data_IF_468923693774
#
_entry.id   IF_468923693774
#
_cell.length_a   1.000
_cell.length_b   1.000
_cell.length_c   1.000
_cell.angle_alpha   90.00
_cell.angle_beta   90.00
_cell.angle_gamma   90.00
#
_symmetry.space_group_name_H-M   'P 1'
#
loop_
_entity.id
_entity.type
_entity.pdbx_description
1 polymer ?
#
# COMPACT_ATOMS: atom_id res chain seq x y z
N UNK A 1 0.35 -4.71 -23.50
CA UNK A 1 0.73 -3.93 -22.67
C UNK A 1 0.35 -2.88 -21.75
N UNK A 2 -0.58 -2.38 -22.27
CA UNK A 2 -1.14 -1.81 -20.96
C UNK A 2 -2.11 -1.83 -20.11
N UNK A 3 -2.50 -3.18 -20.60
CA UNK A 3 -3.08 -3.78 -19.23
C UNK A 3 -2.28 -4.44 -18.15
N UNK A 4 -1.09 -4.25 -18.68
CA UNK A 4 -0.55 -4.58 -17.39
C UNK A 4 0.13 -4.07 -16.45
N UNK A 5 -0.74 -2.57 -16.43
CA UNK A 5 -0.63 -1.60 -15.64
C UNK A 5 -1.94 -0.77 -15.39
N UNK A 6 -2.98 -1.53 -15.39
CA UNK A 6 -4.01 -1.20 -14.57
C UNK A 6 -3.65 -1.29 -13.14
N UNK A 7 -4.08 -0.12 -12.82
CA UNK A 7 -4.31 -0.06 -11.15
C UNK A 7 -5.18 -0.54 -10.33
N UNK A 8 -5.09 -1.94 -9.95
CA UNK A 8 -5.90 -2.33 -8.99
C UNK A 8 -5.95 -1.84 -7.73
N UNK A 9 -7.28 -0.57 -7.54
CA UNK A 9 -7.59 0.14 -6.64
C UNK A 9 -8.17 -0.74 -5.20
N UNK A 10 -8.98 -2.20 -5.82
CA UNK A 10 -9.41 -2.56 -4.89
C UNK A 10 -8.49 -3.36 -3.93
N UNK A 11 -7.45 -3.74 -4.01
CA UNK A 11 -6.59 -3.63 -2.76
C UNK A 11 -6.99 -3.16 -1.72
N UNK A 12 -7.06 -1.72 -1.60
CA UNK A 12 -7.38 -1.09 -0.08
C UNK A 12 -9.05 -0.47 -0.27
N UNK A 13 -9.74 -0.63 -1.88
CA UNK A 13 -10.88 -0.28 -1.76
C UNK A 13 -11.62 -0.70 -1.52
N UNK A 14 -11.91 -2.29 -2.00
CA UNK A 14 -12.90 -3.06 -2.18
C UNK A 14 -13.62 -3.05 -0.59
N UNK A 15 -12.97 -3.34 0.58
CA UNK A 15 -13.30 -3.56 1.84
C UNK A 15 -14.19 -2.23 2.13
N UNK A 16 -14.63 -1.25 1.34
CA UNK A 16 -15.07 0.26 1.45
C UNK A 16 -16.44 -0.55 1.78
N UNK A 17 -17.02 -1.57 0.67
CA UNK A 17 -18.67 -1.32 0.22
C UNK A 17 -18.84 -2.38 1.64
N UNK A 18 -17.99 -3.48 2.04
CA UNK A 18 -18.21 -4.17 3.16
C UNK A 18 -18.60 -3.06 4.74
N UNK A 19 -17.46 -2.53 4.43
CA UNK A 19 -17.60 -2.08 6.14
C UNK A 19 -18.76 -0.69 6.10
N UNK A 20 -18.97 -0.53 4.83
CA UNK A 20 -20.56 0.42 5.36
C UNK A 20 -21.58 -0.10 6.03
N UNK A 21 -21.55 -1.67 5.97
CA UNK A 21 -22.02 -2.23 7.02
C UNK A 21 -21.81 -2.09 8.36
N UNK A 22 -20.55 -1.99 8.25
CA UNK A 22 -19.86 -2.30 10.04
C UNK A 22 -19.62 -0.72 10.67
N UNK A 23 -20.54 0.33 10.25
CA UNK A 23 -19.94 1.59 10.91
C UNK A 23 -20.88 1.66 11.58
N UNK A 24 -21.74 0.96 11.96
CA UNK A 24 -22.43 1.00 13.33
C UNK A 24 -21.65 0.44 14.66
N UNK A 25 -20.84 -0.27 14.06
CA UNK A 25 -20.14 -1.29 15.44
C UNK A 25 -19.78 0.18 16.04
N UNK A 26 -19.43 0.07 17.16
CA UNK A 26 -19.13 0.77 17.87
C UNK A 26 -17.83 1.12 17.65
N UNK A 27 -17.88 2.59 17.19
CA UNK A 27 -16.52 2.52 16.96
C UNK A 27 -15.58 2.28 17.58
N UNK A 28 -15.56 1.75 18.58
CA UNK A 28 -14.33 1.41 19.54
C UNK A 28 -13.25 1.27 18.34
N UNK A 29 -12.61 -0.03 17.84
CA UNK A 29 -11.34 -0.44 17.12
C UNK A 29 -11.23 0.23 15.97
N UNK A 30 -12.45 1.32 15.58
CA UNK A 30 -11.93 1.23 14.24
C UNK A 30 -10.75 2.30 13.87
N UNK A 31 -10.83 3.09 14.88
CA UNK A 31 -9.41 3.88 14.20
C UNK A 31 -8.19 3.22 13.96
N UNK A 32 -8.12 1.98 14.77
CA UNK A 32 -7.03 0.92 13.90
C UNK A 32 -7.10 0.96 12.26
N UNK A 33 -8.60 0.55 12.23
CA UNK A 33 -8.61 -0.26 10.79
C UNK A 33 -9.01 0.69 9.77
N UNK A 34 -9.04 2.26 10.12
CA UNK A 34 -9.07 3.03 9.07
C UNK A 34 -8.01 3.83 8.89
N UNK A 35 -6.71 3.42 9.23
CA UNK A 35 -5.10 3.83 8.56
C UNK A 35 -5.15 2.67 8.02
N UNK A 36 -4.20 3.13 6.84
CA UNK A 36 -2.80 2.37 5.77
C UNK A 36 -1.57 2.55 6.72
N UNK A 37 -1.19 1.24 6.78
CA UNK A 37 0.43 1.39 7.59
C UNK A 37 1.27 0.97 6.56
N UNK A 38 2.15 1.35 6.33
CA UNK A 38 3.23 1.04 5.36
C UNK A 38 4.34 0.79 6.23
N UNK A 39 4.94 -0.39 6.46
CA UNK A 39 6.17 -0.92 6.58
C UNK A 39 7.13 -1.61 6.12
N UNK A 40 8.40 -0.96 5.92
CA UNK A 40 9.16 -1.22 5.81
C UNK A 40 10.79 -1.48 6.34
N UNK A 41 11.19 -2.33 6.19
CA UNK A 41 12.24 -3.03 6.91
C UNK A 41 12.96 -4.02 5.88
N UNK A 42 14.33 -3.98 6.12
CA UNK A 42 15.41 -4.56 5.31
C UNK A 42 14.68 -4.98 3.82
N UNK A 43 14.22 -3.66 3.07
CA UNK A 43 13.43 -3.78 1.85
C UNK A 43 12.51 -4.53 1.82
N UNK A 44 11.86 -4.87 2.62
CA UNK A 44 10.39 -5.55 2.53
C UNK A 44 9.57 -4.76 2.66
N UNK A 45 8.50 -4.69 2.26
CA UNK A 45 7.73 -3.33 1.91
C UNK A 45 6.15 -4.20 2.05
N UNK A 46 5.18 -3.74 2.93
CA UNK A 46 3.81 -4.38 3.42
C UNK A 46 3.05 -2.88 3.60
N UNK A 47 2.37 -2.57 3.06
CA UNK A 47 1.37 -2.15 3.42
C UNK A 47 -0.01 -2.71 3.37
N UNK A 48 -0.50 -2.31 4.49
CA UNK A 48 -1.85 -3.20 4.92
C UNK A 48 -2.89 -1.45 5.36
N UNK A 49 -4.05 -2.37 5.86
CA UNK A 49 -5.07 -0.86 6.48
C UNK A 49 -6.45 -0.73 5.77
N UNK A 50 -7.41 -0.58 6.28
CA UNK A 50 -7.95 0.56 5.10
C UNK A 50 -8.59 1.74 5.18
N UNK A 51 -8.54 2.60 4.66
CA UNK A 51 -8.58 3.80 4.50
C UNK A 51 -10.05 4.53 4.99
N UNK A 52 -11.23 2.46 4.97
CA UNK A 52 -12.19 2.77 5.08
C UNK A 52 -13.39 3.32 3.90
N UNK A 53 -14.07 3.94 5.12
CA UNK A 53 -15.24 4.37 4.33
C UNK A 53 -15.31 5.95 4.36
N UNK A 54 -14.38 6.31 5.13
CA UNK A 54 -14.08 7.92 4.75
C UNK A 54 -14.63 8.27 3.21
N UNK A 55 -15.58 9.16 3.07
CA UNK A 55 -15.92 9.80 1.85
C UNK A 55 -15.15 9.60 0.71
N UNK A 56 -14.79 10.87 0.61
CA UNK A 56 -13.72 11.36 -0.18
C UNK A 56 -12.18 11.02 -0.11
N UNK A 57 -11.46 11.59 1.39
CA UNK A 57 -9.98 11.77 1.19
C UNK A 57 -9.78 10.12 1.07
N UNK A 58 -10.55 9.14 1.70
CA UNK A 58 -9.52 7.97 1.51
C UNK A 58 -9.53 7.34 0.71
N UNK A 59 -10.74 7.46 -0.23
CA UNK A 59 -10.70 7.01 -2.00
C UNK A 59 -9.58 7.55 -2.50
N UNK A 60 -9.03 8.83 -1.87
CA UNK A 60 -8.09 9.49 -3.01
C UNK A 60 -6.60 8.32 -2.58
N UNK A 61 -6.97 8.67 -1.11
CA UNK A 61 -5.72 8.30 -0.09
C UNK A 61 -5.66 6.47 -0.52
N UNK A 62 -6.69 5.87 -1.18
CA UNK A 62 -6.43 4.14 -1.11
C UNK A 62 -6.19 4.20 -2.51
N UNK A 63 -5.84 5.11 -3.04
CA UNK A 63 -6.23 4.73 -4.72
C UNK A 63 -4.60 5.52 -4.88
N UNK A 64 -3.95 6.55 -4.59
CA UNK A 64 -2.55 7.07 -4.96
C UNK A 64 -1.92 5.69 -3.67
N UNK A 65 -1.83 5.23 -2.99
CA UNK A 65 -0.91 4.27 -1.87
C UNK A 65 -1.07 3.06 -2.79
N UNK A 66 -2.73 2.73 -3.34
CA UNK A 66 -2.59 1.58 -4.22
C UNK A 66 -1.69 1.34 -5.35
N UNK A 67 -1.55 2.93 -6.28
CA UNK A 67 -0.75 3.04 -6.98
C UNK A 67 0.61 2.91 -6.71
N UNK A 68 1.21 3.91 -5.92
CA UNK A 68 2.11 3.41 -5.71
C UNK A 68 3.08 2.01 -5.13
N UNK A 69 1.96 0.94 -4.55
CA UNK A 69 2.76 0.17 -4.58
C UNK A 69 2.46 -0.98 -5.04
N UNK A 70 1.20 -0.91 -6.36
CA UNK A 70 1.63 -2.23 -7.20
C UNK A 70 2.43 -1.36 -7.98
N UNK A 71 3.14 -0.16 -8.20
CA UNK A 71 4.12 0.12 -8.89
C UNK A 71 5.01 -0.35 -8.90
N UNK A 72 5.39 -0.40 -7.22
CA UNK A 72 6.62 -1.24 -6.72
C UNK A 72 6.90 -2.18 -7.31
N UNK A 73 5.47 -2.93 -6.86
CA UNK A 73 5.63 -4.39 -7.18
C UNK A 73 6.02 -5.02 -8.85
N UNK A 74 5.20 -4.33 -9.76
CA UNK A 74 5.49 -4.42 -10.85
C UNK A 74 6.49 -4.25 -11.59
N UNK A 75 7.36 -3.09 -10.99
CA UNK A 75 8.91 -2.60 -11.44
C UNK A 75 9.74 -3.41 -10.66
N UNK A 76 9.33 -4.21 -9.50
CA UNK A 76 10.57 -4.79 -9.75
C UNK A 76 10.81 -6.09 -9.85
N UNK A 77 9.26 -6.75 -10.53
CA UNK A 77 9.01 -7.47 -11.23
C UNK A 77 9.93 -7.31 -12.44
N UNK A 78 9.48 -6.45 -13.26
CA UNK A 78 10.09 -6.44 -14.58
C UNK A 78 11.20 -5.60 -15.02
N UNK A 79 11.41 -4.53 -14.05
CA UNK A 79 13.15 -3.39 -14.63
C UNK A 79 14.10 -4.45 -13.23
N UNK A 80 14.30 -5.97 -12.79
CA UNK A 80 15.26 -6.14 -11.72
C UNK A 80 15.18 -7.04 -12.17
N UNK A 81 16.57 -8.06 -11.77
CA UNK A 81 16.57 -9.68 -12.13
C UNK A 81 16.21 -9.90 -10.90
N UNK A 82 15.93 -9.59 -9.94
CA UNK A 82 15.56 -10.18 -8.33
C UNK A 82 14.57 -10.88 -8.23
N UNK A 83 14.45 -12.01 -7.36
CA UNK A 83 13.28 -12.73 -6.80
C UNK A 83 12.67 -12.16 -5.86
N UNK A 84 11.67 -12.43 -5.87
CA UNK A 84 10.55 -11.71 -4.65
C UNK A 84 9.24 -12.58 -4.18
N UNK A 85 9.20 -12.81 -3.01
CA UNK A 85 7.89 -12.98 -2.39
C UNK A 85 6.84 -12.28 -2.31
N UNK A 86 5.49 -12.30 -3.11
CA UNK A 86 4.58 -11.21 -2.85
C UNK A 86 3.72 -11.71 -2.44
N UNK A 87 2.49 -10.95 -1.78
CA UNK A 87 1.20 -11.68 -1.00
C UNK A 87 0.25 -10.15 -1.34
N UNK A 88 -0.87 -10.54 -1.57
CA UNK A 88 -1.95 -9.62 -2.05
C UNK A 88 -3.10 -9.72 -1.69
N UNK A 89 -3.75 -9.16 -0.99
CA UNK A 89 -5.42 -9.48 -0.86
C UNK A 89 -5.81 -7.75 -0.61
N UNK A 90 -7.01 -8.23 -0.20
CA UNK A 90 -7.73 -7.15 0.08
C UNK A 90 -7.59 -5.86 1.11
N UNK A 91 -6.91 -5.18 1.36
CA UNK A 91 -6.33 -4.48 2.14
C UNK A 91 -5.10 -4.77 2.57
N UNK A 92 -4.44 -5.80 1.70
CA UNK A 92 -3.35 -5.81 2.16
C UNK A 92 -1.96 -6.31 1.32
N UNK A 93 -0.70 -5.54 1.21
CA UNK A 93 0.02 -6.47 0.47
C UNK A 93 1.14 -6.38 0.58
N UNK A 94 1.93 -6.87 0.16
CA UNK A 94 3.52 -7.37 0.11
C UNK A 94 4.15 -7.85 -0.30
N UNK A 95 5.31 -7.17 -0.19
CA UNK A 95 6.78 -7.76 -1.15
C UNK A 95 7.74 -7.71 -0.48
N UNK A 96 8.31 -9.12 -0.83
CA UNK A 96 9.78 -9.45 -0.02
C UNK A 96 10.69 -10.40 -0.65
N UNK A 97 11.86 -9.20 -1.28
CA UNK A 97 13.06 -9.86 -2.14
C UNK A 97 13.66 -11.08 -0.98
N UNK A 98 14.08 -12.02 -2.56
CA UNK A 98 14.85 -13.43 -1.74
C UNK A 98 16.09 -13.41 -2.42
N UNK A 99 16.59 -13.54 -0.95
CA UNK A 99 18.50 -13.56 -1.37
C UNK A 99 19.03 -11.92 -1.59
N UNK A 100 19.93 -11.30 -2.38
CA UNK A 100 20.75 -10.51 -1.94
C UNK A 100 19.52 -9.13 -2.87
N UNK A 101 19.92 -7.91 -2.01
CA UNK A 101 19.09 -7.52 -2.96
C UNK A 101 19.37 -6.32 -3.67
N UNK A 102 19.14 -6.05 -5.13
CA UNK A 102 20.11 -5.28 -5.78
C UNK A 102 19.63 -3.50 -5.39
N UNK A 103 20.72 -3.38 -6.61
CA UNK A 103 20.98 -1.57 -6.20
C UNK A 103 19.37 -1.13 -6.97
N UNK A 104 19.29 -1.48 -7.99
CA UNK A 104 17.93 -1.42 -8.63
C UNK A 104 16.74 -1.73 -7.50
N UNK A 105 16.52 -2.51 -7.23
CA UNK A 105 15.23 -2.70 -6.27
C UNK A 105 15.57 -1.67 -5.30
N UNK A 106 16.55 -1.61 -4.73
CA UNK A 106 16.81 -0.73 -2.99
C UNK A 106 16.49 0.78 -4.16
N UNK A 107 16.67 1.37 -5.13
CA UNK A 107 15.80 2.74 -5.45
C UNK A 107 14.45 2.90 -5.72
N UNK A 108 14.03 1.31 -6.15
CA UNK A 108 12.67 1.66 -6.14
C UNK A 108 11.80 1.54 -5.09
N UNK A 109 12.60 1.23 -3.67
CA UNK A 109 11.85 1.08 -2.62
C UNK A 109 12.23 2.49 -2.41
N UNK A 110 13.14 2.95 -2.47
CA UNK A 110 13.20 4.39 -1.96
C UNK A 110 11.92 5.55 -2.73
N UNK A 111 12.28 5.19 -4.06
CA UNK A 111 11.12 5.79 -4.83
C UNK A 111 9.46 5.61 -4.11
N UNK A 112 9.20 4.43 -3.80
CA UNK A 112 8.28 4.14 -3.18
C UNK A 112 8.12 4.95 -2.06
N UNK A 113 9.13 4.99 -1.22
CA UNK A 113 9.04 5.50 -0.15
C UNK A 113 9.14 7.51 0.06
N UNK A 114 9.33 7.77 -1.15
CA UNK A 114 9.37 9.52 -0.95
C UNK A 114 7.77 9.29 -1.85
N UNK A 115 6.82 8.45 -2.44
CA UNK A 115 5.53 9.06 -2.83
C UNK A 115 4.82 8.42 -1.40
N UNK A 116 4.71 7.51 -0.75
CA UNK A 116 4.30 7.43 0.72
C UNK A 116 4.55 8.24 1.76
N UNK A 117 5.80 9.27 1.68
CA UNK A 117 5.73 9.70 2.72
C UNK A 117 5.20 11.18 2.13
N UNK A 118 4.79 11.71 1.20
CA UNK A 118 4.27 12.45 0.73
C UNK A 118 2.58 12.54 0.97
N UNK A 119 2.43 11.39 0.71
CA UNK A 119 0.74 11.33 1.00
C UNK A 119 0.67 11.12 2.57
N UNK A 120 1.11 10.60 3.56
CA UNK A 120 0.98 10.38 4.73
C UNK A 120 1.65 11.91 5.11
N UNK A 121 1.86 13.20 4.73
CA UNK A 121 2.30 14.31 5.05
C UNK A 121 1.43 15.26 4.53
N UNK A 122 0.37 14.77 3.50
CA UNK A 122 -0.44 15.17 2.91
C UNK A 122 -1.86 14.64 3.77
N UNK A 123 -1.93 13.81 4.54
CA UNK A 123 -3.11 12.87 5.05
C UNK A 123 -2.55 12.32 5.82
N UNK A 124 -2.30 13.02 7.10
CA UNK A 124 -1.99 12.43 7.99
C UNK A 124 -2.65 11.44 8.97
N UNK A 125 -4.18 11.69 9.00
CA UNK A 125 -4.63 10.85 9.66
C UNK A 125 -4.81 9.24 8.67
N UNK A 126 -4.56 9.35 7.50
CA UNK A 126 -5.04 8.33 7.00
C UNK A 126 -3.99 7.71 6.72
N UNK A 127 -2.88 7.46 6.82
CA UNK A 127 -2.09 7.21 6.32
C UNK A 127 -0.50 7.00 7.18
N UNK A 128 0.22 6.41 7.68
CA UNK A 128 1.49 6.34 9.00
C UNK A 128 2.72 5.20 7.99
N UNK A 129 3.78 5.61 7.83
CA UNK A 129 4.85 5.37 7.28
C UNK A 129 6.09 5.05 8.43
N UNK A 130 6.05 3.34 8.25
CA UNK A 130 6.99 3.16 9.76
C UNK A 130 8.00 2.42 8.58
N UNK A 131 9.62 3.11 8.42
CA UNK A 131 10.83 2.53 7.98
C UNK A 131 11.43 2.79 8.68
N UNK A 132 12.53 1.52 8.35
CA UNK A 132 14.02 1.75 9.42
C UNK A 132 14.94 2.03 8.97
#
# INVERSE_FOLDING_TARGET
MQELYKIDTHIFLRNNGTYSGDLRAPGLFIEDTLMIQIKVNNYSVEVSGHAGYMPHGSDIVCAGVSALYQTLEESAKELTDGTYKTSSEAGYGRICPIGEVSNEYKLLVSSFLIGVNGIAASYPDYVIVHAD
#
